data_IF_087975082343
#
_entry.id   IF_087975082343
#
_cell.length_a   1.000
_cell.length_b   1.000
_cell.length_c   1.000
_cell.angle_alpha   90.00
_cell.angle_beta   90.00
_cell.angle_gamma   90.00
#
_symmetry.space_group_name_H-M   'P 1'
#
loop_
_entity.id
_entity.type
_entity.pdbx_description
1 polymer ?
#
# COMPACT_ATOMS: atom_id res chain seq x y z
N UNK A 1 -8.27 3.34 -16.49
CA UNK A 1 -9.22 2.60 -15.70
C UNK A 1 -10.20 1.69 -16.51
N UNK A 2 -10.07 0.58 -16.48
CA UNK A 2 -10.69 -0.46 -17.58
C UNK A 2 -9.90 -1.55 -16.50
N UNK A 3 -10.00 -1.67 -15.46
CA UNK A 3 -9.63 -3.24 -14.61
C UNK A 3 -10.66 -3.73 -14.11
N UNK A 4 -11.50 -5.13 -14.83
CA UNK A 4 -12.21 -5.66 -14.00
C UNK A 4 -12.27 -5.38 -12.16
N UNK A 5 -13.86 -5.80 -12.14
CA UNK A 5 -13.51 -5.06 -10.72
C UNK A 5 -13.01 -6.03 -9.73
N UNK A 6 -13.01 -7.34 -9.79
CA UNK A 6 -12.04 -8.48 -8.75
C UNK A 6 -10.35 -7.99 -8.72
N UNK A 7 -10.35 -6.94 -9.88
CA UNK A 7 -9.05 -7.32 -9.96
C UNK A 7 -8.77 -5.74 -9.26
N UNK A 8 -9.19 -5.08 -9.66
CA UNK A 8 -9.11 -3.37 -8.31
C UNK A 8 -9.27 -3.73 -7.17
N UNK A 9 -10.09 -4.79 -6.57
CA UNK A 9 -10.01 -5.15 -5.15
C UNK A 9 -9.21 -5.59 -4.94
N UNK A 10 -8.40 -6.64 -5.94
CA UNK A 10 -7.06 -7.30 -5.62
C UNK A 10 -5.77 -6.02 -5.16
N UNK A 11 -5.61 -5.47 -6.18
CA UNK A 11 -4.53 -4.39 -6.14
C UNK A 11 -4.98 -3.17 -5.01
N UNK A 12 -6.04 -2.97 -4.67
CA UNK A 12 -6.54 -2.10 -3.06
C UNK A 12 -5.92 -3.29 -2.21
N UNK A 13 -5.99 -4.08 -2.05
CA UNK A 13 -5.70 -5.26 -1.21
C UNK A 13 -4.37 -5.62 -0.67
N UNK A 14 -3.37 -5.13 -1.66
CA UNK A 14 -1.96 -5.55 -1.93
C UNK A 14 -0.98 -4.84 -0.92
N UNK A 15 -0.54 -5.05 0.03
CA UNK A 15 -0.29 -4.32 0.98
C UNK A 15 1.44 -3.95 0.64
N UNK A 16 1.85 -4.61 -0.64
CA UNK A 16 3.17 -3.85 -1.00
C UNK A 16 2.62 -1.95 -1.70
N UNK A 17 1.36 -1.98 -1.99
CA UNK A 17 1.06 -0.45 -2.20
C UNK A 17 1.18 0.21 -1.64
N UNK A 18 1.01 0.17 -0.22
CA UNK A 18 0.74 0.35 1.05
C UNK A 18 2.18 1.28 1.62
N UNK A 19 2.88 0.26 1.56
CA UNK A 19 4.22 0.24 2.17
C UNK A 19 5.31 1.09 1.02
N UNK A 20 5.38 0.97 -0.34
CA UNK A 20 5.68 2.32 -1.61
C UNK A 20 5.34 3.15 -1.32
N UNK A 21 4.34 3.38 -0.96
CA UNK A 21 3.62 5.18 -1.32
C UNK A 21 4.31 6.23 -0.41
N UNK A 22 4.02 5.71 0.98
CA UNK A 22 5.01 6.45 1.76
C UNK A 22 6.02 7.03 1.34
N UNK A 23 7.15 5.60 1.32
CA UNK A 23 8.63 5.42 1.03
C UNK A 23 9.00 7.15 -0.12
N UNK A 24 8.01 6.16 -1.12
CA UNK A 24 7.91 7.18 -2.45
C UNK A 24 7.76 8.96 -1.95
N UNK A 25 6.38 8.98 -1.05
CA UNK A 25 6.67 10.30 -0.65
C UNK A 25 7.53 10.46 0.27
N UNK A 26 8.34 10.08 1.16
CA UNK A 26 9.72 10.60 1.72
C UNK A 26 10.72 10.81 0.90
N UNK A 27 10.27 9.80 -0.26
CA UNK A 27 11.85 10.24 -1.34
C UNK A 27 11.92 11.46 -1.79
N UNK A 28 10.06 11.67 -2.14
CA UNK A 28 10.30 13.17 -3.40
C UNK A 28 10.41 14.40 -2.06
N UNK A 29 10.39 13.94 -1.17
CA UNK A 29 10.40 15.26 0.09
C UNK A 29 12.31 15.67 0.14
N UNK A 30 13.02 15.02 0.00
CA UNK A 30 14.51 15.11 -0.25
C UNK A 30 15.04 15.30 -1.74
N UNK A 31 14.24 15.18 -2.95
CA UNK A 31 14.72 15.37 -4.48
C UNK A 31 14.04 16.80 -4.73
N UNK A 32 14.83 17.58 -5.51
CA UNK A 32 14.01 18.64 -5.80
C UNK A 32 13.55 18.40 -7.17
N UNK A 33 12.12 18.44 -7.79
CA UNK A 33 11.72 17.78 -8.88
C UNK A 33 10.28 19.04 -9.02
N UNK A 34 10.06 19.19 -10.06
CA UNK A 34 9.16 19.94 -10.64
C UNK A 34 7.58 19.09 -10.32
N UNK A 35 6.92 20.50 -10.12
CA UNK A 35 5.65 19.91 -9.72
C UNK A 35 4.80 19.13 -11.07
N UNK A 36 5.16 19.40 -12.16
CA UNK A 36 5.04 18.73 -13.25
C UNK A 36 5.54 16.91 -12.66
N UNK A 37 6.40 17.03 -12.26
CA UNK A 37 7.72 15.36 -12.09
C UNK A 37 6.60 14.99 -10.85
N UNK A 38 6.01 15.49 -9.86
CA UNK A 38 5.56 15.29 -9.06
C UNK A 38 4.04 14.43 -9.03
N UNK A 39 3.41 15.49 -9.44
CA UNK A 39 2.17 14.96 -10.37
C UNK A 39 2.43 13.74 -11.19
N UNK A 40 3.16 13.70 -11.86
CA UNK A 40 3.37 12.73 -12.74
C UNK A 40 3.48 11.10 -11.94
N UNK A 41 4.77 11.31 -10.97
CA UNK A 41 5.88 10.10 -10.87
C UNK A 41 4.61 9.92 -9.33
N UNK A 42 4.12 10.62 -8.09
CA UNK A 42 3.85 10.53 -7.12
C UNK A 42 2.22 10.83 -7.18
N UNK A 43 1.38 10.63 -8.18
CA UNK A 43 -0.16 9.93 -7.80
C UNK A 43 -0.40 9.98 -6.58
N UNK A 44 -1.37 10.79 -5.44
CA UNK A 44 -2.03 10.40 -4.19
C UNK A 44 -2.49 8.98 -4.29
N UNK A 45 -2.50 7.64 -3.66
CA UNK A 45 -2.94 7.23 -3.23
C UNK A 45 -4.85 7.55 -2.84
N UNK A 46 -5.70 6.71 -3.49
CA UNK A 46 -6.88 6.96 -2.93
C UNK A 46 -7.70 5.78 -3.27
N UNK A 47 -8.40 6.09 -2.08
CA UNK A 47 -10.01 4.79 -2.02
C UNK A 47 -11.06 4.90 -2.81
N UNK A 48 -11.80 4.93 -3.57
CA UNK A 48 -12.74 5.54 -3.98
C UNK A 48 -12.70 6.64 -4.14
N UNK A 49 -11.78 7.82 -4.30
CA UNK A 49 -11.69 9.20 -4.10
C UNK A 49 -11.16 10.09 -2.43
N UNK A 50 -11.16 9.13 -2.01
CA UNK A 50 -10.15 9.31 -0.65
C UNK A 50 -9.18 9.46 -0.67
N UNK A 51 -8.56 10.30 -0.61
CA UNK A 51 -6.89 9.91 -0.27
C UNK A 51 -6.75 9.90 0.98
N UNK A 52 -5.78 8.51 1.26
CA UNK A 52 -5.19 7.49 2.58
C UNK A 52 -4.24 8.37 3.04
N UNK A 53 -4.35 8.46 3.92
CA UNK A 53 -3.64 9.16 5.02
C UNK A 53 -2.12 8.08 5.14
N UNK A 54 -1.15 8.43 5.00
CA UNK A 54 0.07 7.68 5.77
C UNK A 54 -0.05 6.57 6.85
N UNK A 55 -0.67 7.23 8.25
CA UNK A 55 -1.12 6.36 8.91
C UNK A 55 -1.67 5.08 8.66
N UNK A 56 -2.75 5.20 7.61
CA UNK A 56 -3.93 4.63 7.56
C UNK A 56 -2.98 3.05 6.70
N UNK A 57 -2.03 3.96 5.20
CA UNK A 57 -1.15 2.94 4.51
C UNK A 57 -0.09 1.85 5.54
N UNK A 58 0.01 3.22 6.40
CA UNK A 58 1.13 2.14 7.43
C UNK A 58 0.65 0.80 8.70
N UNK A 59 -0.37 1.19 8.41
CA UNK A 59 -1.52 0.33 9.45
C UNK A 59 -1.91 -0.78 8.58
N UNK A 60 -2.30 -0.63 7.64
CA UNK A 60 -2.98 -1.65 6.89
C UNK A 60 -1.48 -2.44 6.15
N UNK A 61 -0.37 -2.10 6.28
CA UNK A 61 1.04 -3.21 6.26
C UNK A 61 1.27 -3.94 7.50
N UNK A 62 1.09 -2.93 8.55
CA UNK A 62 1.32 -3.68 10.07
C UNK A 62 0.15 -4.79 10.02
N UNK A 63 -0.88 -4.72 9.98
CA UNK A 63 -2.33 -5.43 9.92
C UNK A 63 -1.92 -6.66 9.02
N UNK A 64 -1.24 -6.84 7.57
CA UNK A 64 -1.19 -7.97 6.70
C UNK A 64 0.33 -8.47 7.55
N UNK A 65 1.29 -8.01 7.94
CA UNK A 65 1.82 -8.65 8.42
C UNK A 65 2.07 -9.35 9.73
N UNK A 66 0.68 -8.82 10.39
CA UNK A 66 0.52 -9.58 11.39
C UNK A 66 -0.69 -10.91 11.26
N UNK A 67 -1.23 -11.08 10.12
CA UNK A 67 -2.01 -11.87 9.47
C UNK A 67 -1.29 -12.89 9.08
N UNK A 68 -0.36 -12.26 8.09
CA UNK A 68 0.31 -13.45 7.66
C UNK A 68 1.56 -14.48 8.83
N UNK A 69 1.64 -13.80 9.99
CA UNK A 69 2.50 -14.51 11.22
C UNK A 69 1.22 -15.24 11.99
N UNK A 70 0.34 -14.57 12.41
CA UNK A 70 -0.83 -15.58 12.59
C UNK A 70 -1.42 -16.94 11.81
N UNK A 71 -1.35 -16.64 10.71
CA UNK A 71 -1.41 -17.61 9.30
C UNK A 71 -0.39 -18.66 9.82
N UNK A 72 1.08 -18.28 9.47
CA UNK A 72 2.47 -19.32 9.79
C UNK A 72 2.07 -19.81 10.80
N UNK A 73 1.83 -19.10 11.90
CA UNK A 73 1.76 -20.10 13.19
C UNK A 73 0.74 -21.11 13.56
N UNK A 74 -0.05 -20.32 12.59
CA UNK A 74 -1.38 -22.01 12.22
C UNK A 74 -0.78 -22.82 11.79
N UNK A 75 -0.31 -22.77 10.77
CA UNK A 75 0.29 -23.58 9.62
C UNK A 75 1.22 -24.33 10.56
N UNK A 76 2.03 -23.78 11.11
CA UNK A 76 3.49 -24.56 11.29
C UNK A 76 2.80 -25.45 12.49
N UNK A 77 1.67 -25.17 13.58
CA UNK A 77 1.54 -25.77 14.22
C UNK A 77 -0.04 -26.87 13.83
N UNK A 78 0.06 -27.10 12.96
CA UNK A 78 -0.72 -28.16 11.96
C UNK A 78 0.07 -29.29 11.78
N UNK A 79 1.13 -28.72 11.44
CA UNK A 79 2.20 -30.07 11.10
C UNK A 79 2.95 -30.77 11.85
N UNK A 80 2.85 -30.18 13.41
CA UNK A 80 3.60 -31.39 14.77
C UNK A 80 2.00 -31.99 14.72
#
# INVERSE_FOLDING_TARGET
ANLPAWLNVAVHVNPITYAVHPLRDAVFVHIDASSQAVAALNPPLTWWGWVVPAVVQVGVVVAAGLAFLAIAIWEFNRAD
#
